data_IF_048710005804
#
_entry.id   IF_048710005804
#
_cell.length_a   1.000
_cell.length_b   1.000
_cell.length_c   1.000
_cell.angle_alpha   90.00
_cell.angle_beta   90.00
_cell.angle_gamma   90.00
#
_symmetry.space_group_name_H-M   'P 1'
#
loop_
_entity.id
_entity.type
_entity.pdbx_description
1 polymer ?
#
# COMPACT_ATOMS: atom_id res chain seq x y z
N UNK A 1 43.11 12.14 -3.04
CA UNK A 1 41.33 11.68 -3.42
C UNK A 1 41.23 11.62 -1.35
N UNK A 2 40.57 12.35 -1.33
CA UNK A 2 40.13 12.41 -0.07
C UNK A 2 39.25 11.17 0.06
N UNK A 3 38.56 10.90 1.64
CA UNK A 3 38.13 9.97 1.94
C UNK A 3 36.87 9.33 1.62
N UNK A 4 36.07 10.29 1.59
CA UNK A 4 34.34 10.33 0.51
C UNK A 4 34.65 9.62 -0.96
N UNK A 5 35.54 9.86 -1.35
CA UNK A 5 36.02 9.73 -2.78
C UNK A 5 36.48 8.12 -2.91
N UNK A 6 37.48 8.13 -1.58
CA UNK A 6 37.81 6.58 -1.85
C UNK A 6 36.77 5.94 -1.60
N UNK A 7 35.69 6.04 -0.49
CA UNK A 7 34.89 5.32 0.03
C UNK A 7 33.38 5.12 -1.35
N UNK A 8 33.28 6.00 -1.81
CA UNK A 8 32.85 5.99 -3.20
C UNK A 8 33.25 5.09 -4.34
N UNK A 9 34.60 5.01 -4.61
CA UNK A 9 35.17 4.61 -5.53
C UNK A 9 35.66 3.17 -5.56
N UNK A 10 34.95 2.74 -3.96
CA UNK A 10 35.57 0.98 -3.55
C UNK A 10 37.26 0.85 -3.62
N UNK A 11 37.77 1.94 -3.92
CA UNK A 11 39.35 1.92 -4.03
C UNK A 11 39.90 1.18 -2.04
N UNK A 12 38.92 1.50 -1.47
CA UNK A 12 39.42 1.23 0.16
C UNK A 12 39.31 -0.54 0.18
N UNK A 13 40.33 -0.89 0.99
CA UNK A 13 40.15 -2.63 0.99
C UNK A 13 38.83 -3.19 2.02
N UNK A 14 38.51 -4.50 1.40
CA UNK A 14 37.48 -4.74 2.16
C UNK A 14 37.64 -5.09 3.69
N UNK A 15 36.76 -4.73 4.67
CA UNK A 15 37.15 -5.30 5.84
C UNK A 15 37.03 -6.69 5.71
N UNK A 16 37.46 -7.47 6.87
CA UNK A 16 37.22 -8.93 7.46
C UNK A 16 36.19 -9.07 7.76
N UNK A 17 35.96 -7.78 8.55
CA UNK A 17 34.22 -8.37 9.42
C UNK A 17 33.35 -6.92 9.33
N UNK A 18 32.08 -7.49 9.13
CA UNK A 18 30.92 -6.38 9.11
C UNK A 18 30.10 -5.77 10.43
N UNK A 19 29.88 -5.02 10.50
CA UNK A 19 28.93 -4.45 11.86
C UNK A 19 27.13 -4.79 11.37
N UNK A 20 26.24 -5.36 12.00
CA UNK A 20 25.15 -5.84 11.43
C UNK A 20 24.39 -5.51 13.12
N UNK A 21 23.09 -5.16 12.93
CA UNK A 21 21.85 -4.79 14.13
C UNK A 21 20.94 -6.08 13.44
N UNK A 22 21.28 -7.14 14.16
CA UNK A 22 20.19 -8.16 13.86
C UNK A 22 19.32 -8.47 14.90
N UNK A 23 18.07 -8.36 14.35
CA UNK A 23 16.97 -8.36 15.96
C UNK A 23 15.96 -9.86 16.10
N UNK A 24 16.80 -10.55 17.81
CA UNK A 24 16.33 -11.44 18.08
C UNK A 24 14.95 -11.54 18.33
N UNK A 25 14.54 -10.72 18.90
CA UNK A 25 13.10 -10.99 19.66
C UNK A 25 12.56 -9.46 19.42
N UNK A 26 11.03 -9.21 19.75
CA UNK A 26 10.75 -8.33 19.60
C UNK A 26 10.94 -7.45 20.78
N UNK A 27 10.76 -5.89 20.94
CA UNK A 27 11.20 -4.71 21.26
C UNK A 27 12.38 -4.39 21.02
N UNK A 28 12.53 -2.61 21.18
CA UNK A 28 13.68 -2.27 20.52
C UNK A 28 15.38 -2.62 21.40
N UNK A 29 15.09 -3.23 22.20
CA UNK A 29 16.01 -3.56 23.62
C UNK A 29 16.91 -4.96 22.53
N UNK A 30 15.82 -5.90 21.63
CA UNK A 30 16.24 -6.94 21.32
C UNK A 30 16.67 -6.61 19.47
N UNK A 31 16.77 -5.64 19.33
CA UNK A 31 17.98 -4.97 17.97
C UNK A 31 19.75 -5.29 18.77
N UNK A 32 20.47 -5.99 18.01
CA UNK A 32 21.58 -6.23 18.24
C UNK A 32 21.97 -7.44 19.74
N UNK A 33 22.85 -7.34 20.18
CA UNK A 33 22.98 -8.38 21.16
C UNK A 33 22.96 -7.22 22.18
N UNK A 34 22.32 -7.12 23.85
CA UNK A 34 22.99 -6.35 24.54
C UNK A 34 22.28 -4.69 24.13
N UNK A 35 21.96 -4.47 23.15
CA UNK A 35 21.73 -3.21 22.43
C UNK A 35 23.32 -2.45 21.82
N UNK A 36 23.97 -3.59 21.18
CA UNK A 36 25.00 -3.30 20.56
C UNK A 36 24.67 -4.23 19.19
N UNK A 37 25.64 -3.23 17.90
CA UNK A 37 25.59 -4.10 16.86
C UNK A 37 27.04 -5.47 16.76
N UNK A 38 26.12 -6.38 15.98
CA UNK A 38 27.33 -7.21 15.94
C UNK A 38 28.68 -7.21 15.32
N UNK A 39 29.49 -8.33 15.60
CA UNK A 39 30.41 -8.50 14.76
C UNK A 39 29.88 -9.65 13.45
N UNK A 40 30.10 -9.46 12.28
CA UNK A 40 29.82 -10.65 11.58
C UNK A 40 31.04 -10.58 10.40
N UNK A 41 31.66 -11.78 9.94
CA UNK A 41 32.50 -12.19 9.07
C UNK A 41 31.79 -11.59 7.70
N UNK A 42 32.40 -10.81 6.87
CA UNK A 42 32.02 -10.28 5.58
C UNK A 42 31.71 -11.41 4.73
N UNK A 43 30.53 -11.79 3.95
CA UNK A 43 30.46 -13.10 3.23
C UNK A 43 31.49 -12.89 1.71
N UNK A 44 31.87 -13.97 1.32
CA UNK A 44 31.65 -14.01 -0.55
C UNK A 44 30.99 -14.59 -1.20
N UNK A 45 30.63 -13.37 -2.31
CA UNK A 45 29.50 -14.41 -3.20
C UNK A 45 29.67 -14.97 -3.82
N UNK A 46 27.74 -16.54 -4.03
CA UNK A 46 28.55 -17.22 -4.53
C UNK A 46 28.13 -16.98 -6.32
N UNK A 47 28.04 -17.67 -7.37
CA UNK A 47 28.07 -17.37 -8.42
C UNK A 47 26.67 -16.41 -8.49
N UNK A 48 25.69 -16.67 -8.50
CA UNK A 48 24.44 -15.75 -8.84
C UNK A 48 23.66 -15.18 -7.23
N UNK A 49 25.43 -14.53 -6.78
CA UNK A 49 25.23 -13.37 -5.39
C UNK A 49 25.74 -12.38 -5.81
N UNK A 50 25.35 -11.46 -5.52
CA UNK A 50 25.72 -10.32 -5.06
C UNK A 50 26.70 -9.61 -3.56
N UNK A 51 28.10 -9.47 -3.45
CA UNK A 51 28.14 -8.84 -2.57
C UNK A 51 28.14 -7.42 -2.19
N UNK A 52 26.84 -6.60 -1.82
CA UNK A 52 27.05 -5.30 -1.61
C UNK A 52 27.19 -4.39 -0.14
N UNK A 53 27.73 -3.44 0.03
CA UNK A 53 27.51 -2.15 0.64
C UNK A 53 26.54 -1.68 0.97
N UNK A 54 25.71 -1.19 2.23
CA UNK A 54 24.56 -0.78 2.28
C UNK A 54 25.12 0.98 2.93
N UNK A 55 24.74 1.69 1.66
CA UNK A 55 25.24 3.16 1.65
C UNK A 55 24.51 3.78 2.65
N UNK A 56 23.29 3.40 2.61
CA UNK A 56 22.03 4.50 3.22
C UNK A 56 20.80 3.39 3.70
N UNK A 57 20.43 3.63 4.54
CA UNK A 57 19.19 3.19 5.28
C UNK A 57 17.84 3.97 5.46
N UNK A 58 16.76 4.05 5.35
CA UNK A 58 15.90 4.59 5.49
C UNK A 58 14.75 3.56 6.93
N UNK A 59 14.38 4.50 8.08
CA UNK A 59 13.39 3.67 8.87
C UNK A 59 12.15 4.11 9.18
N UNK A 60 11.58 3.43 8.45
CA UNK A 60 10.27 3.10 8.65
C UNK A 60 9.13 3.10 9.72
N UNK A 61 8.06 3.70 9.56
CA UNK A 61 6.67 3.08 10.61
C UNK A 61 6.59 1.72 10.53
N UNK A 62 6.34 0.75 9.53
CA UNK A 62 6.40 -0.66 9.72
C UNK A 62 7.68 -1.25 10.15
N UNK A 63 9.28 -0.88 10.41
CA UNK A 63 9.84 -1.06 11.53
C UNK A 63 9.72 -1.51 12.59
N UNK A 64 9.05 0.07 13.05
CA UNK A 64 8.21 0.21 14.30
C UNK A 64 7.59 -0.93 14.39
N UNK A 65 6.35 -1.32 13.90
CA UNK A 65 5.87 -2.43 14.39
C UNK A 65 6.05 -3.74 14.02
N UNK A 66 7.13 -3.90 13.45
CA UNK A 66 8.11 -5.17 13.61
C UNK A 66 8.51 -5.19 14.86
N UNK A 67 9.27 -4.24 15.20
CA UNK A 67 10.04 -3.53 16.73
C UNK A 67 9.14 -4.47 17.91
N UNK A 68 8.01 -4.51 17.46
CA UNK A 68 7.09 -4.16 18.33
C UNK A 68 6.18 -5.55 19.14
N UNK A 69 5.90 -6.40 17.34
CA UNK A 69 5.69 -7.65 17.06
C UNK A 69 6.43 -8.82 17.27
N UNK A 70 7.70 -8.60 16.51
CA UNK A 70 8.35 -9.56 16.77
C UNK A 70 8.53 -10.50 15.70
N UNK A 71 8.63 -11.74 15.98
CA UNK A 71 8.35 -13.11 15.49
C UNK A 71 7.15 -13.27 14.98
N UNK A 72 6.02 -12.63 15.71
CA UNK A 72 4.43 -12.51 15.82
C UNK A 72 4.41 -11.39 14.33
N UNK A 73 4.79 -10.48 13.89
CA UNK A 73 4.83 -10.12 12.87
C UNK A 73 4.20 -10.74 11.67
N UNK A 74 3.10 -10.90 11.03
CA UNK A 74 2.12 -11.45 9.41
C UNK A 74 3.33 -11.73 8.77
N UNK A 75 4.32 -10.35 8.80
CA UNK A 75 5.34 -11.04 7.11
C UNK A 75 6.60 -12.16 7.88
N UNK A 76 6.44 -12.84 9.04
CA UNK A 76 7.55 -12.99 9.78
C UNK A 76 6.59 -14.59 9.88
N UNK A 77 5.70 -15.14 9.66
CA UNK A 77 4.93 -16.36 9.45
C UNK A 77 5.41 -16.95 11.14
N UNK A 78 5.42 -16.38 12.02
CA UNK A 78 5.74 -17.06 13.53
C UNK A 78 6.84 -17.74 13.80
N UNK A 79 8.10 -16.78 13.08
CA UNK A 79 9.08 -16.73 13.26
C UNK A 79 10.31 -16.90 14.57
N UNK A 80 10.60 -17.85 14.87
CA UNK A 80 11.32 -17.65 16.59
C UNK A 80 12.81 -17.19 15.86
N UNK A 81 13.00 -15.74 15.93
CA UNK A 81 13.74 -14.75 16.14
C UNK A 81 15.20 -15.11 16.76
N UNK A 82 15.18 -15.74 17.78
CA UNK A 82 16.11 -16.37 18.69
C UNK A 82 17.18 -17.17 17.92
N UNK A 83 16.31 -18.02 16.98
CA UNK A 83 17.01 -19.22 16.55
C UNK A 83 16.94 -18.37 14.92
N UNK A 84 16.19 -17.69 14.34
CA UNK A 84 16.23 -17.06 12.97
C UNK A 84 16.12 -15.70 13.53
N UNK A 85 17.29 -14.96 13.50
CA UNK A 85 17.07 -13.44 13.26
C UNK A 85 16.93 -13.04 11.99
N UNK A 86 16.96 -11.49 12.05
CA UNK A 86 16.44 -10.73 11.00
C UNK A 86 16.94 -9.64 11.21
N UNK A 87 16.84 -8.56 10.01
CA UNK A 87 17.30 -7.23 10.22
C UNK A 87 16.23 -6.45 9.70
N UNK A 88 15.75 -5.52 10.24
CA UNK A 88 15.61 -4.53 10.01
C UNK A 88 15.87 -3.39 8.39
N UNK A 89 15.37 -2.39 8.10
CA UNK A 89 15.55 -1.42 7.02
C UNK A 89 15.46 -2.41 5.60
N UNK A 90 14.55 -1.61 5.39
CA UNK A 90 14.07 -1.66 3.51
C UNK A 90 13.88 -0.94 2.86
N UNK A 91 14.23 0.55 3.10
CA UNK A 91 14.50 1.48 2.60
C UNK A 91 16.23 2.11 2.15
N UNK A 92 16.41 1.15 1.53
CA UNK A 92 18.10 1.24 1.37
C UNK A 92 18.76 1.83 -0.13
N UNK A 93 19.62 2.06 0.24
CA UNK A 93 20.93 2.06 -1.22
C UNK A 93 21.94 1.60 -0.99
N UNK A 94 22.08 1.13 -2.20
CA UNK A 94 23.43 0.14 -2.19
C UNK A 94 24.84 0.35 -2.74
N UNK A 95 25.87 -0.26 -2.69
CA UNK A 95 26.60 -0.26 -3.83
C UNK A 95 27.34 -1.82 -4.08
N UNK A 96 27.17 -2.22 -5.45
CA UNK A 96 27.68 -3.46 -5.80
C UNK A 96 29.61 -3.62 -5.42
N UNK A 97 29.86 -4.52 -5.03
CA UNK A 97 31.28 -4.61 -4.35
C UNK A 97 31.99 -5.64 -4.82
N UNK A 98 31.15 -6.78 -5.13
CA UNK A 98 31.95 -7.98 -5.66
C UNK A 98 30.66 -8.53 -6.51
N UNK A 99 30.89 -9.25 -7.53
CA UNK A 99 29.38 -9.70 -8.66
C UNK A 99 29.74 -11.50 -8.65
N UNK A 100 29.20 -12.18 -8.35
CA UNK A 100 28.98 -13.81 -8.84
C UNK A 100 28.89 -14.16 -10.00
N UNK A 101 30.26 -14.72 -10.42
CA UNK A 101 30.45 -15.79 -11.64
C UNK A 101 29.31 -15.55 -12.74
N UNK A 102 27.81 -15.67 -12.27
CA UNK A 102 26.65 -15.69 -13.33
C UNK A 102 25.84 -14.52 -13.67
N UNK A 103 26.65 -13.46 -13.03
CA UNK A 103 25.76 -12.52 -13.02
C UNK A 103 26.89 -10.75 -13.51
N UNK A 104 28.18 -11.31 -13.96
CA UNK A 104 28.72 -10.50 -14.52
C UNK A 104 28.10 -9.79 -15.98
N UNK A 105 27.32 -10.48 -16.76
CA UNK A 105 26.62 -9.86 -17.87
C UNK A 105 25.70 -8.42 -17.28
N UNK A 106 25.19 -8.73 -16.40
CA UNK A 106 24.42 -7.75 -15.60
C UNK A 106 24.24 -6.72 -14.62
N UNK A 107 25.42 -7.34 -14.00
CA UNK A 107 26.16 -6.41 -13.00
C UNK A 107 27.66 -5.73 -12.80
N UNK A 108 28.22 -4.86 -12.16
CA UNK A 108 29.48 -4.55 -12.17
C UNK A 108 29.90 -3.80 -10.60
N UNK A 109 30.78 -3.93 -10.11
CA UNK A 109 31.39 -3.37 -9.09
C UNK A 109 31.41 -1.56 -9.40
N UNK A 110 31.15 -1.10 -8.26
CA UNK A 110 30.74 0.56 -7.95
C UNK A 110 29.57 0.83 -8.81
N UNK A 111 28.68 0.04 -9.32
CA UNK A 111 27.06 -0.24 -9.41
C UNK A 111 26.21 0.17 -8.76
N UNK A 112 25.15 1.32 -8.04
CA UNK A 112 24.96 1.43 -7.44
C UNK A 112 23.15 0.96 -7.23
N UNK A 113 22.33 0.86 -6.26
CA UNK A 113 21.05 0.53 -6.54
C UNK A 113 20.65 0.58 -5.33
N UNK A 114 19.13 0.44 -5.72
CA UNK A 114 17.51 0.65 -4.57
C UNK A 114 17.59 -0.75 -5.16
N UNK A 115 16.38 -0.61 -3.67
CA UNK A 115 15.36 -2.27 -3.87
C UNK A 115 13.89 -1.67 -3.80
N UNK A 116 13.45 -2.48 -4.56
CA UNK A 116 11.86 -2.96 -4.35
C UNK A 116 11.17 -3.47 -3.07
N UNK A 117 11.24 -3.63 -2.07
CA UNK A 117 11.47 -4.32 -0.92
C UNK A 117 10.21 -5.64 -0.63
N UNK A 118 8.88 -4.98 -1.31
CA UNK A 118 7.77 -5.67 -1.51
C UNK A 118 8.37 -7.36 -1.85
N UNK A 119 9.27 -8.09 -1.79
CA UNK A 119 9.21 -9.08 -2.89
C UNK A 119 8.05 -10.60 -2.51
N UNK A 120 7.79 -11.26 -3.26
CA UNK A 120 6.87 -12.46 -3.59
C UNK A 120 7.93 -14.29 -3.96
N UNK A 121 7.89 -14.76 -3.38
CA UNK A 121 8.41 -16.50 -3.29
C UNK A 121 7.87 -16.84 -4.71
N UNK A 122 8.06 -17.80 -5.36
CA UNK A 122 7.15 -18.55 -6.13
C UNK A 122 6.53 -19.22 -5.81
N UNK A 123 5.08 -19.39 -5.12
CA UNK A 123 4.39 -19.51 -4.42
C UNK A 123 3.55 -18.66 -3.90
N UNK A 124 3.57 -17.37 -4.26
CA UNK A 124 3.44 -15.88 -4.33
C UNK A 124 3.35 -15.04 -2.80
N UNK A 125 3.91 -15.81 -1.74
CA UNK A 125 3.83 -15.41 -0.29
C UNK A 125 4.94 -14.49 -0.20
N UNK A 126 4.64 -13.06 0.42
CA UNK A 126 5.45 -11.95 1.10
C UNK A 126 6.59 -12.71 1.57
N UNK A 127 8.47 -11.87 0.90
CA UNK A 127 9.41 -12.87 1.60
C UNK A 127 10.05 -11.10 1.76
N UNK A 128 9.16 -10.06 1.97
CA UNK A 128 9.78 -8.92 2.13
C UNK A 128 11.30 -8.67 2.75
N UNK A 129 12.20 -7.82 2.39
CA UNK A 129 13.29 -7.42 2.21
C UNK A 129 13.13 -6.49 3.78
N UNK A 130 13.88 -7.05 4.69
CA UNK A 130 14.03 -6.20 6.03
C UNK A 130 13.17 -6.54 6.97
N UNK A 131 12.54 -7.70 6.28
CA UNK A 131 11.39 -9.02 6.89
C UNK A 131 11.90 -10.11 7.03
N UNK A 132 11.31 -10.91 6.10
CA UNK A 132 11.82 -12.55 6.21
C UNK A 132 13.36 -12.52 5.26
N UNK A 133 13.00 -11.82 4.38
CA UNK A 133 14.78 -11.82 3.89
C UNK A 133 15.44 -10.28 4.85
N UNK A 134 16.18 -10.73 5.36
CA UNK A 134 17.48 -9.73 6.24
C UNK A 134 17.64 -8.44 5.50
N UNK A 135 17.20 -7.38 6.68
CA UNK A 135 17.27 -6.41 5.61
C UNK A 135 18.71 -5.41 5.83
N UNK A 136 18.60 -3.73 5.72
CA UNK A 136 19.98 -3.39 5.64
C UNK A 136 20.85 -2.47 6.65
N UNK A 137 20.15 -2.55 7.51
CA UNK A 137 20.73 -2.60 8.85
C UNK A 137 22.17 -3.06 9.12
N UNK A 138 23.62 -3.45 8.33
CA UNK A 138 24.57 -4.01 7.95
C UNK A 138 25.10 -3.40 7.11
N UNK A 139 26.43 -3.36 7.22
CA UNK A 139 27.77 -2.51 6.27
C UNK A 139 27.57 -3.32 4.89
N UNK A 140 28.10 -4.70 5.04
CA UNK A 140 28.33 -5.43 3.73
C UNK A 140 27.51 -6.69 3.77
N UNK A 141 26.53 -7.36 2.81
CA UNK A 141 25.71 -8.63 3.04
C UNK A 141 25.70 -8.99 1.71
N UNK A 142 25.20 -10.47 1.56
CA UNK A 142 24.88 -10.45 0.08
C UNK A 142 23.24 -10.57 -0.05
N UNK A 143 22.72 -10.10 -1.45
CA UNK A 143 21.95 -10.08 -2.17
C UNK A 143 21.72 -11.27 -3.44
N UNK A 144 21.13 -12.42 -3.21
CA UNK A 144 20.86 -13.41 -3.99
C UNK A 144 19.62 -13.88 -4.74
N UNK A 145 19.43 -14.94 -5.68
CA UNK A 145 18.32 -15.19 -5.91
C UNK A 145 17.19 -14.70 -5.64
N UNK A 146 17.03 -14.78 -4.08
CA UNK A 146 15.52 -14.40 -3.45
C UNK A 146 14.97 -13.15 -3.69
N UNK A 147 16.16 -12.35 -4.21
CA UNK A 147 15.70 -10.35 -4.64
C UNK A 147 16.00 -10.13 -6.20
N UNK A 148 16.50 -11.48 -6.67
CA UNK A 148 17.51 -10.98 -8.12
C UNK A 148 17.14 -12.00 -9.18
N UNK A 149 16.04 -13.13 -8.27
CA UNK A 149 15.38 -14.06 -9.59
C UNK A 149 14.47 -14.51 -8.76
N UNK A 150 12.76 -13.58 -7.95
CA UNK A 150 12.01 -13.87 -7.29
C UNK A 150 10.95 -13.67 -8.31
N UNK A 151 9.75 -14.34 -7.22
CA UNK A 151 8.57 -13.89 -7.65
C UNK A 151 8.04 -15.14 -8.36
N UNK A 152 6.69 -15.24 -8.86
CA UNK A 152 6.04 -16.86 -9.43
C UNK A 152 7.30 -16.99 -10.61
N UNK A 153 7.27 -16.15 -11.12
CA UNK A 153 8.20 -16.50 -12.62
C UNK A 153 9.64 -17.01 -12.34
N UNK A 154 10.43 -16.81 -10.84
CA UNK A 154 11.62 -16.93 -10.42
C UNK A 154 12.63 -16.19 -11.37
N UNK A 155 12.22 -15.01 -11.56
CA UNK A 155 12.81 -14.10 -12.71
C UNK A 155 12.68 -12.68 -12.20
N UNK A 156 11.95 -12.32 -11.75
CA UNK A 156 12.07 -10.95 -11.35
C UNK A 156 12.95 -10.17 -10.81
N UNK A 157 13.54 -9.54 -11.02
CA UNK A 157 14.69 -9.13 -10.05
C UNK A 157 14.02 -7.51 -9.38
N UNK A 158 14.12 -7.08 -8.14
CA UNK A 158 13.84 -6.58 -7.26
C UNK A 158 14.78 -5.32 -7.00
N UNK A 159 15.95 -5.15 -7.35
CA UNK A 159 16.79 -4.34 -7.38
C UNK A 159 16.99 -3.30 -8.68
N UNK A 160 17.12 -1.98 -8.25
CA UNK A 160 16.87 -1.21 -9.51
C UNK A 160 18.27 -0.41 -9.75
N UNK A 161 18.56 -0.04 -10.95
CA UNK A 161 19.82 0.84 -11.29
C UNK A 161 19.79 2.04 -10.50
N UNK A 162 20.62 2.90 -9.82
CA UNK A 162 20.50 4.23 -9.71
C UNK A 162 21.41 4.93 -10.45
N UNK A 163 20.79 5.55 -11.12
CA UNK A 163 21.94 6.31 -12.48
C UNK A 163 21.37 7.86 -11.68
N UNK A 164 22.69 8.83 -12.48
CA UNK A 164 23.17 10.09 -11.99
C UNK A 164 23.85 10.22 -10.59
N UNK A 165 23.62 11.36 -10.35
CA UNK A 165 24.35 11.52 -8.88
C UNK A 165 23.77 11.78 -7.75
N UNK A 166 22.63 11.01 -7.03
CA UNK A 166 21.22 11.27 -6.43
C UNK A 166 22.51 10.88 -5.03
N UNK A 167 22.51 11.47 -4.02
CA UNK A 167 23.32 10.84 -2.67
C UNK A 167 22.65 10.08 -2.53
N UNK A 168 23.14 8.90 -1.98
CA UNK A 168 23.09 7.70 -1.03
C UNK A 168 22.01 7.83 0.32
N UNK A 169 21.65 9.39 1.16
CA UNK A 169 20.40 9.16 1.48
C UNK A 169 19.28 9.32 0.69
N UNK A 170 19.13 10.56 -0.21
CA UNK A 170 18.09 10.31 -1.25
C UNK A 170 17.72 9.58 -2.19
N UNK A 171 18.58 8.48 -2.01
CA UNK A 171 18.21 7.27 -2.75
C UNK A 171 17.46 5.97 -1.98
N UNK A 172 17.81 6.07 -0.88
CA UNK A 172 17.67 5.27 0.04
C UNK A 172 15.86 5.94 0.37
N UNK A 173 15.15 6.88 0.42
CA UNK A 173 14.45 7.31 -0.04
C UNK A 173 13.52 7.34 -1.23
N UNK A 174 13.68 6.68 -2.15
CA UNK A 174 12.98 6.34 -3.89
C UNK A 174 12.13 5.17 -3.26
N UNK A 175 12.47 4.46 -2.37
CA UNK A 175 10.93 2.95 -1.60
C UNK A 175 10.14 4.53 -1.45
N UNK A 176 10.11 4.64 -0.37
CA UNK A 176 8.45 5.52 0.33
C UNK A 176 8.10 6.56 -0.55
N UNK A 177 8.93 7.39 -1.18
CA UNK A 177 8.82 8.37 -2.71
C UNK A 177 7.88 7.26 -3.96
N UNK A 178 8.22 6.24 -3.91
CA UNK A 178 7.50 4.84 -4.83
C UNK A 178 6.18 4.68 -4.04
N UNK A 179 6.34 4.53 -2.59
CA UNK A 179 4.74 4.34 -2.03
C UNK A 179 3.88 5.43 -2.26
N UNK A 180 4.29 6.66 -2.45
CA UNK A 180 3.87 7.94 -2.77
C UNK A 180 3.40 8.26 -3.85
N UNK A 181 3.80 7.72 -5.27
CA UNK A 181 3.60 7.87 -6.40
C UNK A 181 2.48 6.91 -6.33
N UNK A 182 2.87 6.04 -5.83
CA UNK A 182 1.25 4.40 -6.06
C UNK A 182 0.27 4.96 -5.60
N UNK A 183 -0.06 6.13 -4.77
CA UNK A 183 -1.44 6.14 -4.21
C UNK A 183 -2.12 7.04 -4.75
N UNK A 184 -1.45 8.08 -6.37
CA UNK A 184 -1.90 8.15 -7.40
C UNK A 184 -2.43 7.87 -8.54
N UNK A 185 -1.40 6.33 -8.87
CA UNK A 185 -1.36 5.52 -10.00
C UNK A 185 -2.69 4.77 -9.47
N UNK A 186 -3.44 4.38 -10.91
CA UNK A 186 -4.81 3.19 -10.89
C UNK A 186 -4.47 2.36 -10.82
N UNK A 187 -4.09 1.83 -9.43
CA UNK A 187 -4.33 0.21 -9.42
C UNK A 187 -5.55 0.13 -8.65
N UNK A 188 -6.83 0.60 -8.72
CA UNK A 188 -8.22 0.07 -8.38
C UNK A 188 -8.81 -0.67 -9.46
N UNK A 189 -9.81 -1.82 -9.59
CA UNK A 189 -10.48 -2.02 -10.35
C UNK A 189 -11.70 -0.66 -10.64
N UNK A 190 -11.95 -0.43 -11.79
CA UNK A 190 -13.31 0.62 -12.52
C UNK A 190 -14.17 0.15 -12.78
N UNK A 191 -14.32 -1.88 -13.02
CA UNK A 191 -15.80 -1.82 -13.33
C UNK A 191 -15.91 -3.57 -12.24
N UNK A 192 -16.95 -3.87 -12.54
CA UNK A 192 -17.61 -5.55 -11.61
C UNK A 192 -16.62 -6.53 -12.82
N UNK A 193 -15.81 -7.42 -11.89
CA UNK A 193 -14.93 -8.08 -12.32
C UNK A 193 -15.69 -9.24 -13.08
N UNK A 194 -15.02 -9.81 -14.24
CA UNK A 194 -15.30 -10.55 -14.94
C UNK A 194 -15.07 -11.71 -14.33
N UNK A 195 -16.36 -12.78 -14.54
CA UNK A 195 -15.59 -13.80 -13.96
C UNK A 195 -15.73 -14.47 -12.08
N UNK A 196 -15.74 -12.87 -11.60
CA UNK A 196 -16.12 -12.61 -9.87
C UNK A 196 -17.24 -13.03 -9.10
N UNK A 197 -17.37 -13.15 -8.10
CA UNK A 197 -18.28 -12.81 -6.88
C UNK A 197 -18.80 -11.33 -6.87
N UNK A 198 -20.44 -11.29 -7.21
CA UNK A 198 -21.30 -9.96 -6.83
C UNK A 198 -22.22 -10.23 -5.75
N UNK A 199 -21.86 -9.57 -4.63
CA UNK A 199 -23.50 -9.55 -3.92
C UNK A 199 -24.02 -7.90 -4.20
N UNK A 200 -25.11 -8.32 -4.16
CA UNK A 200 -26.22 -7.11 -4.24
C UNK A 200 -26.95 -7.22 -3.33
N UNK A 201 -26.92 -6.45 -1.96
CA UNK A 201 -28.03 -6.02 -0.77
C UNK A 201 -28.50 -4.96 -0.76
N UNK A 202 -29.89 -4.78 -0.62
CA UNK A 202 -30.86 -3.80 -0.35
C UNK A 202 -32.42 -3.61 0.52
N UNK A 203 -32.90 -3.07 -0.17
CA UNK A 203 -34.51 -3.40 0.96
C UNK A 203 -35.49 -3.44 0.29
N UNK A 204 -36.38 -4.56 0.08
CA UNK A 204 -37.73 -4.69 -0.85
C UNK A 204 -38.33 -4.15 -1.31
N UNK A 205 -38.65 -3.16 0.01
CA UNK A 205 -39.52 -1.71 -0.39
C UNK A 205 -38.92 -0.79 -0.85
N UNK A 206 -37.83 -0.59 -1.53
CA UNK A 206 -37.31 0.35 -1.92
C UNK A 206 -37.52 0.57 -3.76
N UNK A 207 -38.55 2.11 -3.75
CA UNK A 207 -39.32 2.18 -4.70
C UNK A 207 -38.30 2.95 -5.76
N UNK A 208 -36.90 3.13 -6.18
CA UNK A 208 -35.68 3.43 -6.83
C UNK A 208 -35.93 2.47 -7.62
N UNK A 209 -36.07 3.14 -8.96
CA UNK A 209 -36.45 2.23 -10.52
C UNK A 209 -34.86 1.95 -10.99
N UNK A 210 -34.09 1.38 -10.34
CA UNK A 210 -32.57 0.79 -10.36
C UNK A 210 -32.38 0.31 -11.62
N UNK A 211 -31.30 0.90 -12.94
CA UNK A 211 -30.95 0.23 -14.03
C UNK A 211 -29.49 0.27 -13.75
N UNK A 212 -29.02 -0.90 -14.54
CA UNK A 212 -27.41 -1.71 -15.09
C UNK A 212 -27.18 -1.12 -16.25
N UNK A 213 -26.37 -0.21 -16.38
CA UNK A 213 -25.94 0.73 -17.59
C UNK A 213 -24.89 -0.24 -18.86
N UNK A 214 -24.09 -0.89 -17.37
CA UNK A 214 -23.18 -1.63 -17.54
C UNK A 214 -22.38 -2.65 -16.79
N UNK A 215 -21.94 -4.15 -17.04
CA UNK A 215 -20.87 -4.47 -16.06
C UNK A 215 -21.79 -5.69 -15.28
N UNK A 216 -23.19 -5.99 -15.56
CA UNK A 216 -24.53 -7.15 -14.76
C UNK A 216 -23.95 -8.57 -15.35
N UNK A 217 -23.03 -7.80 -17.09
CA UNK A 217 -22.60 -8.96 -17.43
C UNK A 217 -21.51 -9.90 -17.36
N UNK A 218 -20.88 -9.27 -16.34
CA UNK A 218 -19.08 -9.59 -15.79
C UNK A 218 -19.23 -10.31 -14.86
N UNK A 219 -20.08 -10.68 -13.66
CA UNK A 219 -19.95 -12.04 -12.74
C UNK A 219 -20.24 -13.18 -13.20
N UNK A 220 -19.65 -14.15 -12.78
CA UNK A 220 -19.76 -15.30 -12.57
C UNK A 220 -20.69 -15.79 -11.79
N UNK A 221 -20.80 -15.23 -10.92
CA UNK A 221 -22.05 -15.42 -9.35
C UNK A 221 -22.56 -14.20 -8.81
N UNK A 222 -23.70 -14.04 -8.38
CA UNK A 222 -24.50 -12.83 -7.86
C UNK A 222 -25.51 -13.67 -7.05
N UNK A 223 -24.97 -13.10 -5.61
CA UNK A 223 -26.03 -13.37 -4.89
C UNK A 223 -26.91 -12.12 -4.39
N UNK A 224 -27.61 -12.39 -4.16
CA UNK A 224 -28.93 -11.65 -3.53
C UNK A 224 -29.92 -11.35 -2.14
N UNK A 225 -29.53 -10.39 -1.49
CA UNK A 225 -30.07 -10.14 -0.39
C UNK A 225 -30.83 -9.12 -0.17
N UNK A 226 -32.16 -9.09 0.01
CA UNK A 226 -33.06 -8.14 0.12
C UNK A 226 -33.46 -7.00 -0.86
N UNK A 227 -33.17 -7.23 -2.12
CA UNK A 227 -33.08 -7.02 -3.32
C UNK A 227 -34.46 -6.18 -3.66
N UNK A 228 -34.84 -4.70 -4.13
CA UNK A 228 -36.23 -4.87 -4.68
C UNK A 228 -35.94 -5.68 -6.12
N UNK A 229 -37.69 -5.94 -6.15
CA UNK A 229 -38.22 -6.90 -7.37
C UNK A 229 -37.85 -6.68 -8.61
N UNK A 230 -37.34 -4.71 -8.72
CA UNK A 230 -37.04 -4.41 -10.04
C UNK A 230 -35.68 -5.13 -10.07
N UNK A 231 -34.47 -5.26 -9.38
CA UNK A 231 -33.30 -5.23 -9.39
C UNK A 231 -33.43 -6.62 -9.86
N UNK A 232 -34.14 -7.69 -8.45
CA UNK A 232 -34.12 -9.20 -9.03
C UNK A 232 -34.22 -9.78 -10.27
N UNK A 233 -35.65 -8.91 -11.31
CA UNK A 233 -35.69 -8.49 -12.47
C UNK A 233 -34.82 -8.42 -13.58
N UNK A 234 -34.11 -7.19 -13.42
CA UNK A 234 -32.47 -7.70 -13.98
C UNK A 234 -31.81 -8.25 -14.20
N UNK A 235 -31.10 -9.12 -12.73
CA UNK A 235 -30.52 -10.05 -12.84
C UNK A 235 -30.93 -11.73 -13.54
N UNK A 236 -32.08 -11.88 -12.79
CA UNK A 236 -32.89 -12.88 -13.90
C UNK A 236 -33.00 -12.67 -15.26
N UNK A 237 -33.09 -11.49 -15.75
CA UNK A 237 -32.79 -11.00 -17.05
C UNK A 237 -31.79 -11.51 -17.64
N UNK A 238 -30.25 -10.93 -16.89
CA UNK A 238 -29.09 -11.28 -17.64
C UNK A 238 -28.72 -12.88 -17.58
N UNK A 239 -29.03 -13.79 -16.33
CA UNK A 239 -28.83 -14.94 -16.46
C UNK A 239 -29.93 -15.77 -17.39
N UNK A 240 -31.30 -15.12 -18.40
CA UNK A 240 -31.27 -15.96 -19.19
C UNK A 240 -30.57 -15.58 -20.52
N UNK A 241 -29.36 -14.69 -20.84
CA UNK A 241 -28.93 -14.78 -21.94
C UNK A 241 -27.58 -15.35 -21.84
N UNK A 242 -27.10 -15.68 -20.30
CA UNK A 242 -25.65 -16.07 -19.80
C UNK A 242 -25.57 -17.06 -18.75
N UNK A 243 -24.92 -17.88 -18.86
CA UNK A 243 -24.63 -19.02 -17.65
C UNK A 243 -24.12 -17.97 -16.52
N UNK A 244 -24.67 -17.78 -15.56
CA UNK A 244 -24.63 -16.95 -13.89
C UNK A 244 -25.15 -17.98 -13.15
N UNK A 245 -24.26 -18.08 -11.56
CA UNK A 245 -25.13 -18.79 -10.55
C UNK A 245 -25.97 -17.51 -9.70
N UNK A 246 -26.87 -17.38 -9.65
CA UNK A 246 -27.92 -17.22 -8.66
C UNK A 246 -27.89 -17.78 -6.92
N UNK A 247 -27.70 -16.70 -6.54
CA UNK A 247 -28.05 -17.27 -4.75
C UNK A 247 -28.58 -16.31 -4.41
N UNK A 248 -30.11 -16.46 -3.50
CA UNK A 248 -30.27 -16.25 -2.63
C UNK A 248 -30.26 -16.06 -1.05
N UNK A 249 -30.49 -15.11 -0.62
CA UNK A 249 -30.23 -14.81 0.93
C UNK A 249 -30.80 -13.81 1.72
N UNK A 250 -31.80 -13.70 1.99
CA UNK A 250 -32.89 -12.43 2.75
C UNK A 250 -33.61 -13.14 4.10
N UNK A 251 -33.43 -11.90 4.77
CA UNK A 251 -33.94 -11.97 5.92
C UNK A 251 -32.56 -11.62 6.69
N UNK A 252 -31.44 -11.81 6.39
CA UNK A 252 -30.15 -11.73 7.07
C UNK A 252 -30.41 -10.56 8.36
N UNK A 253 -29.90 -10.87 10.01
CA UNK A 253 -29.35 -9.94 10.87
C UNK A 253 -27.64 -9.43 10.13
N UNK A 254 -27.07 -8.56 10.85
CA UNK A 254 -25.92 -7.86 10.74
C UNK A 254 -25.18 -8.53 11.23
N UNK A 255 -25.49 -9.76 11.93
CA UNK A 255 -24.13 -10.64 12.25
C UNK A 255 -24.06 -12.22 11.57
N UNK A 256 -25.06 -11.80 10.60
CA UNK A 256 -25.22 -13.44 9.82
C UNK A 256 -24.69 -12.65 8.33
N UNK A 257 -24.65 -11.79 8.31
CA UNK A 257 -24.09 -11.10 6.94
C UNK A 257 -22.50 -11.81 7.13
N UNK A 258 -21.93 -12.30 7.58
CA UNK A 258 -20.57 -13.04 8.26
C UNK A 258 -20.03 -13.96 7.46
N UNK A 259 -21.63 -15.34 7.80
CA UNK A 259 -21.72 -16.59 6.44
C UNK A 259 -22.42 -16.31 5.27
N UNK A 260 -22.19 -15.08 5.00
CA UNK A 260 -21.99 -14.86 3.06
C UNK A 260 -20.64 -15.38 2.84
N UNK A 261 -19.51 -15.43 3.24
CA UNK A 261 -17.95 -15.51 2.97
C UNK A 261 -18.08 -16.85 2.26
N UNK A 262 -18.75 -17.85 3.10
CA UNK A 262 -18.66 -19.33 2.72
C UNK A 262 -19.15 -19.41 1.20
N UNK A 263 -19.91 -18.33 0.59
CA UNK A 263 -20.50 -18.21 -0.76
C UNK A 263 -19.66 -17.91 -1.89
N UNK A 264 -18.14 -17.43 -1.68
CA UNK A 264 -17.12 -16.83 -1.78
C UNK A 264 -15.64 -17.58 -2.40
N UNK A 265 -15.19 -18.15 -3.11
CA UNK A 265 -14.23 -18.89 -3.25
C UNK A 265 -13.32 -18.98 -2.62
N UNK A 266 -12.87 -20.04 -1.69
CA UNK A 266 -12.17 -20.19 -0.42
C UNK A 266 -12.57 -19.15 0.55
N UNK A 267 -13.24 -18.50 0.93
CA UNK A 267 -13.96 -17.52 1.59
C UNK A 267 -13.12 -16.22 1.57
N UNK A 268 -12.68 -16.02 0.24
CA UNK A 268 -11.71 -15.04 0.30
C UNK A 268 -12.78 -13.57 0.25
N UNK A 269 -14.18 -13.58 0.50
CA UNK A 269 -14.63 -12.34 0.23
C UNK A 269 -15.26 -12.43 -0.97
N UNK A 270 -16.24 -11.12 -1.24
CA UNK A 270 -16.50 -10.78 -2.72
C UNK A 270 -15.99 -9.91 -3.22
N UNK A 271 -15.80 -10.22 -4.49
CA UNK A 271 -14.97 -9.64 -5.70
C UNK A 271 -15.57 -7.89 -5.88
N UNK A 272 -17.07 -8.04 -5.65
CA UNK A 272 -18.09 -6.63 -5.86
C UNK A 272 -18.88 -6.84 -4.82
N UNK A 273 -19.36 -5.87 -4.17
CA UNK A 273 -20.58 -5.65 -3.28
C UNK A 273 -21.21 -4.27 -3.44
N UNK A 274 -22.41 -4.91 -3.86
CA UNK A 274 -23.21 -3.11 -4.05
C UNK A 274 -24.33 -2.90 -2.68
N UNK A 275 -24.13 -1.90 -2.79
CA UNK A 275 -25.49 -1.97 -1.48
C UNK A 275 -26.29 -1.20 -1.99
N UNK A 276 -27.87 -1.20 -1.83
CA UNK A 276 -28.83 -0.34 -2.58
C UNK A 276 -29.17 0.43 -1.59
N UNK A 277 -29.86 1.66 -1.53
CA UNK A 277 -30.39 2.53 -0.87
C UNK A 277 -29.75 2.57 0.75
N UNK A 278 -28.30 2.37 1.04
CA UNK A 278 -27.64 1.91 2.36
C UNK A 278 -28.10 3.01 3.86
N UNK A 279 -29.11 2.07 4.76
CA UNK A 279 -29.60 3.17 5.93
C UNK A 279 -28.55 2.91 7.43
N UNK A 280 -28.70 1.74 7.21
CA UNK A 280 -27.39 1.09 8.49
C UNK A 280 -25.93 1.85 8.43
N UNK A 281 -25.56 2.44 9.10
CA UNK A 281 -23.87 2.57 9.42
C UNK A 281 -23.53 0.97 9.65
N UNK A 282 -24.20 0.49 10.63
CA UNK A 282 -23.27 -1.08 11.19
C UNK A 282 -23.57 -1.88 10.01
N UNK A 283 -24.78 -2.31 9.62
CA UNK A 283 -24.87 -2.89 8.68
C UNK A 283 -23.80 -2.65 6.91
N UNK A 284 -23.30 -1.41 7.12
CA UNK A 284 -22.37 -0.84 5.61
C UNK A 284 -21.14 -1.18 6.07
N UNK A 285 -20.98 -1.16 7.79
CA UNK A 285 -19.60 -1.08 8.78
C UNK A 285 -19.29 -3.61 8.27
N UNK A 286 -20.56 -3.79 8.63
CA UNK A 286 -20.41 -5.25 8.89
C UNK A 286 -20.16 -5.89 7.27
N UNK A 287 -20.73 -5.23 6.10
CA UNK A 287 -20.25 -5.90 4.37
C UNK A 287 -19.40 -5.36 3.71
N UNK A 288 -18.82 -4.03 4.52
CA UNK A 288 -17.05 -3.89 3.92
C UNK A 288 -16.15 -4.62 4.51
N UNK A 289 -16.74 -6.05 5.88
CA UNK A 289 -15.99 -6.49 6.13
C UNK A 289 -15.29 -7.67 4.97
N UNK A 290 -17.07 -7.75 4.40
CA UNK A 290 -16.57 -9.14 3.24
C UNK A 290 -16.00 -8.90 1.45
N UNK A 291 -15.63 -7.22 1.79
CA UNK A 291 -14.90 -7.42 0.49
C UNK A 291 -13.71 -8.13 0.39
N UNK A 292 -13.49 -8.87 -1.03
CA UNK A 292 -12.12 -9.51 -1.03
C UNK A 292 -10.79 -8.40 -1.70
N UNK A 293 -9.98 -9.23 -1.78
CA UNK A 293 -8.77 -8.14 -2.38
C UNK A 293 -9.11 -8.09 -3.56
N UNK A 294 -8.57 -6.48 -3.58
CA UNK A 294 -9.16 -6.24 -5.20
C UNK A 294 -10.50 -5.50 -5.28
N UNK A 295 -10.94 -5.94 -4.54
CA UNK A 295 -12.76 -5.89 -4.33
C UNK A 295 -13.00 -4.21 -4.38
N UNK A 296 -14.87 -4.16 -5.07
CA UNK A 296 -15.11 -2.99 -5.27
C UNK A 296 -16.32 -3.16 -4.22
N UNK A 297 -16.28 -1.54 -3.16
CA UNK A 297 -17.69 -1.30 -2.57
C UNK A 297 -18.84 -0.27 -2.82
N UNK A 298 -19.52 -0.81 -3.67
CA UNK A 298 -20.85 0.23 -4.04
C UNK A 298 -21.89 0.49 -3.60
N UNK A 299 -21.98 2.11 -2.83
CA UNK A 299 -23.00 2.50 -2.01
C UNK A 299 -23.92 3.33 -3.25
N UNK A 300 -24.96 2.89 -3.22
CA UNK A 300 -25.93 3.16 -3.78
C UNK A 300 -27.46 3.70 -3.73
N UNK A 301 -27.42 5.08 -3.30
CA UNK A 301 -28.76 5.67 -2.93
C UNK A 301 -28.57 7.09 -2.21
N UNK A 302 -29.04 7.32 -1.73
CA UNK A 302 -29.49 8.88 -1.32
C UNK A 302 -29.55 8.94 0.43
N UNK A 303 -30.47 8.60 0.66
CA UNK A 303 -30.52 7.93 2.34
C UNK A 303 -29.54 8.41 2.85
N UNK A 304 -29.38 9.46 4.13
CA UNK A 304 -28.22 9.52 4.84
C UNK A 304 -28.24 8.01 5.69
N UNK A 305 -27.12 7.56 6.21
CA UNK A 305 -26.57 6.76 7.06
C UNK A 305 -27.40 6.75 8.45
N UNK A 306 -27.75 6.42 9.24
CA UNK A 306 -28.00 6.66 10.66
C UNK A 306 -27.10 7.02 11.77
N UNK A 307 -25.54 6.64 10.79
CA UNK A 307 -24.26 6.82 11.92
C UNK A 307 -22.80 7.02 10.82
N UNK A 308 -21.81 6.69 11.82
CA UNK A 308 -20.53 6.58 10.82
C UNK A 308 -20.51 5.05 10.52
N UNK A 309 -19.75 4.54 9.48
CA UNK A 309 -19.47 3.56 9.07
C UNK A 309 -17.84 3.42 9.91
N UNK A 310 -17.16 1.95 10.10
CA UNK A 310 -16.51 1.61 10.27
C UNK A 310 -15.74 1.24 9.50
N UNK A 311 -14.65 1.42 8.45
CA UNK A 311 -13.82 0.68 7.52
C UNK A 311 -12.19 0.57 8.07
N UNK A 312 -11.86 -0.24 7.15
CA UNK A 312 -10.58 -0.72 7.16
C UNK A 312 -9.88 -0.15 6.28
N UNK A 313 -8.98 1.23 6.36
CA UNK A 313 -8.48 2.02 5.88
C UNK A 313 -7.22 1.41 5.38
N UNK A 314 -6.91 0.58 6.35
CA UNK A 314 -5.35 -0.15 5.50
C UNK A 314 -5.29 -1.01 4.57
N UNK A 315 -7.30 -1.35 4.50
CA UNK A 315 -7.22 -2.31 3.11
C UNK A 315 -6.91 -1.72 1.69
N UNK A 316 -7.36 -0.28 2.07
CA UNK A 316 -7.55 0.63 0.90
C UNK A 316 -6.74 0.44 0.10
N UNK A 317 -4.96 0.76 1.02
CA UNK A 317 -4.00 0.32 0.87
C UNK A 317 -3.10 -0.61 0.52
N UNK A 318 -2.98 -1.58 1.17
CA UNK A 318 -2.51 -3.12 0.95
C UNK A 318 -3.51 -4.28 0.27
N UNK A 319 -4.50 -3.96 0.28
CA UNK A 319 -5.47 -5.05 -0.54
C UNK A 319 -5.92 -4.17 -1.35
N UNK A 320 -5.82 -3.05 -1.65
CA UNK A 320 -6.31 -2.02 -3.31
C UNK A 320 -7.72 -2.24 -3.11
N UNK A 321 -8.61 -2.12 -1.96
CA UNK A 321 -9.97 -2.32 -2.05
C UNK A 321 -10.42 -1.02 -2.65
N UNK A 322 -11.65 -0.50 -3.30
CA UNK A 322 -12.02 0.73 -3.57
C UNK A 322 -13.63 0.86 -3.14
N UNK A 323 -13.56 1.85 -2.44
CA UNK A 323 -14.70 2.46 -2.20
C UNK A 323 -15.74 3.53 -2.94
N UNK A 324 -16.27 2.82 -3.47
CA UNK A 324 -17.08 3.29 -4.66
C UNK A 324 -19.20 4.02 -3.90
N UNK A 325 -19.53 5.09 -4.54
CA UNK A 325 -20.71 5.67 -4.55
C UNK A 325 -21.58 6.28 -5.95
N UNK A 326 -22.73 6.68 -5.67
CA UNK A 326 -23.75 7.43 -6.78
C UNK A 326 -24.93 7.37 -5.79
N UNK A 327 -25.34 8.29 -6.48
CA UNK A 327 -26.99 8.40 -5.79
C UNK A 327 -28.40 7.73 -6.77
N UNK A 328 -27.60 7.28 -7.46
CA UNK A 328 -29.20 6.71 -8.20
C UNK A 328 -29.52 7.25 -9.21
N UNK A 329 -30.49 6.52 -10.22
CA UNK A 329 -31.27 4.85 -10.10
C UNK A 329 -29.93 4.20 -11.09
N UNK A 330 -28.83 4.41 -11.59
CA UNK A 330 -27.69 3.80 -12.61
C UNK A 330 -26.72 3.14 -11.56
N UNK A 331 -26.71 1.37 -11.67
CA UNK A 331 -25.97 1.34 -10.29
C UNK A 331 -24.41 1.48 -10.72
N UNK A 332 -24.06 1.22 -12.36
CA UNK A 332 -23.32 0.94 -12.85
C UNK A 332 -22.61 2.97 -13.03
N UNK A 333 -23.09 3.69 -12.73
CA UNK A 333 -22.48 4.92 -12.58
C UNK A 333 -21.79 5.29 -11.51
N UNK A 334 -21.47 4.60 -10.57
CA UNK A 334 -20.17 4.60 -9.89
C UNK A 334 -18.78 4.15 -10.36
N UNK A 335 -18.73 3.39 -11.59
CA UNK A 335 -17.40 2.98 -12.23
C UNK A 335 -16.97 3.87 -13.27
N UNK A 336 -15.69 3.74 -13.95
CA UNK A 336 -15.38 4.25 -14.94
C UNK A 336 -14.31 5.31 -14.06
N UNK A 337 -13.05 5.91 -15.25
CA UNK A 337 -12.38 6.86 -14.66
C UNK A 337 -12.78 8.25 -14.30
N UNK A 338 -13.84 8.65 -14.96
CA UNK A 338 -14.48 9.39 -14.85
C UNK A 338 -14.80 10.53 -13.25
N UNK A 339 -15.14 9.02 -12.72
CA UNK A 339 -15.94 9.24 -11.24
C UNK A 339 -14.42 8.70 -10.55
N UNK A 340 -13.75 7.74 -10.72
CA UNK A 340 -12.81 7.22 -9.63
C UNK A 340 -11.40 8.02 -10.26
N UNK A 341 -11.22 8.88 -9.80
CA UNK A 341 -9.82 9.94 -9.90
C UNK A 341 -8.69 9.31 -8.79
N UNK A 342 -7.74 9.08 -9.64
CA UNK A 342 -6.20 8.64 -8.89
C UNK A 342 -5.57 9.93 -8.61
N UNK A 343 -5.27 10.50 -9.37
CA UNK A 343 -4.77 11.94 -9.04
C UNK A 343 -5.23 12.95 -8.71
N UNK A 344 -4.82 14.36 -8.25
CA UNK A 344 -5.18 15.52 -7.65
C UNK A 344 -5.96 15.97 -8.75
N UNK A 345 -6.78 17.11 -7.96
CA UNK A 345 -7.75 17.59 -9.01
C UNK A 345 -6.75 18.88 -9.71
N UNK A 346 -6.43 19.09 -10.70
CA UNK A 346 -5.99 20.16 -11.64
C UNK A 346 -6.40 21.74 -10.52
N UNK A 347 -5.82 22.86 -10.23
CA UNK A 347 -6.58 24.00 -9.50
C UNK A 347 -7.53 23.59 -8.36
N UNK A 348 -7.66 22.84 -8.13
CA UNK A 348 -8.77 22.53 -6.74
C UNK A 348 -8.16 22.43 -5.23
N UNK A 349 -8.26 21.92 -4.64
CA UNK A 349 -8.52 21.89 -3.02
C UNK A 349 -7.93 20.42 -2.89
N UNK A 350 -6.70 20.38 -2.38
CA UNK A 350 -6.30 19.15 -1.87
C UNK A 350 -5.77 18.80 0.00
N UNK A 351 -6.39 18.14 0.58
CA UNK A 351 -6.37 18.47 2.12
C UNK A 351 -5.23 16.34 2.40
N UNK A 352 -4.07 17.44 3.16
CA UNK A 352 -3.52 16.42 4.18
C UNK A 352 -3.38 16.00 5.45
N UNK A 353 -3.98 14.87 6.20
CA UNK A 353 -4.23 14.56 7.34
C UNK A 353 -3.11 14.19 7.88
N UNK A 354 -2.76 14.53 8.67
CA UNK A 354 -1.59 13.98 9.37
C UNK A 354 -0.13 14.06 8.72
N UNK A 355 -0.17 15.85 7.74
CA UNK A 355 1.01 15.88 7.02
C UNK A 355 2.54 16.04 7.86
N UNK A 356 2.45 16.48 8.56
CA UNK A 356 3.59 16.83 9.73
C UNK A 356 4.36 15.28 10.11
N UNK A 357 4.21 14.43 9.56
CA UNK A 357 4.79 12.83 9.65
C UNK A 357 5.59 12.94 8.32
N UNK A 358 6.47 12.05 8.34
CA UNK A 358 7.78 12.03 7.13
C UNK A 358 6.81 11.56 5.46
N UNK A 359 5.69 10.29 5.44
CA UNK A 359 4.92 10.29 4.34
C UNK A 359 4.25 11.20 3.87
N UNK A 360 3.39 12.53 5.24
CA UNK A 360 2.30 13.53 4.77
C UNK A 360 3.40 14.29 4.63
N UNK A 361 4.86 14.90 4.32
CA UNK A 361 5.41 15.66 3.97
C UNK A 361 5.41 15.43 2.66
N UNK A 362 6.13 13.89 2.10
CA UNK A 362 6.16 13.93 1.02
C UNK A 362 4.91 13.74 0.10
N UNK A 363 4.12 13.56 0.58
CA UNK A 363 2.35 14.01 -0.51
C UNK A 363 2.20 15.85 -0.46
N UNK A 364 2.61 16.44 0.38
CA UNK A 364 2.31 17.81 0.08
C UNK A 364 3.04 18.31 -0.69
N UNK A 365 4.51 17.55 -0.08
CA UNK A 365 6.02 18.16 -1.54
C UNK A 365 5.46 18.34 -3.01
N UNK A 366 5.16 16.83 -3.50
CA UNK A 366 4.49 16.39 -4.82
C UNK A 366 3.29 17.09 -5.09
N UNK A 367 2.25 17.02 -4.14
CA UNK A 367 1.17 18.10 -4.08
C UNK A 367 1.40 19.57 -4.80
N UNK A 368 2.94 19.99 -4.23
CA UNK A 368 3.41 21.48 -4.68
C UNK A 368 4.05 21.39 -5.97
N UNK A 369 4.90 20.46 -6.04
CA UNK A 369 5.44 20.11 -6.67
C UNK A 369 4.90 20.04 -8.55
N UNK A 370 3.37 19.18 -8.14
CA UNK A 370 3.00 18.92 -9.16
C UNK A 370 2.47 19.93 -10.70
N UNK A 371 2.47 20.04 -11.61
CA UNK A 371 2.28 20.87 -12.12
C UNK A 371 0.97 21.35 -12.59
N UNK A 372 0.28 20.05 -13.03
CA UNK A 372 -1.32 20.47 -12.86
C UNK A 372 -2.05 19.93 -12.02
N UNK A 373 -1.58 19.98 -11.07
CA UNK A 373 -1.80 19.77 -9.52
C UNK A 373 -2.80 21.13 -8.80
N UNK A 374 -2.89 20.63 -7.31
CA UNK A 374 -4.19 21.70 -6.65
C UNK A 374 -3.47 23.05 -6.58
N UNK A 375 -4.33 24.24 -6.82
CA UNK A 375 -4.13 25.38 -6.35
C UNK A 375 -4.08 25.69 -4.89
N UNK A 376 -4.48 25.47 -4.07
CA UNK A 376 -5.17 25.12 -2.39
C UNK A 376 -4.02 23.59 -2.05
N UNK A 377 -3.26 23.63 -1.45
CA UNK A 377 -2.67 22.41 -0.16
C UNK A 377 -2.82 23.00 0.78
N UNK A 378 -4.07 22.16 1.85
CA UNK A 378 -3.95 22.21 3.32
C UNK A 378 -3.06 20.99 3.75
N UNK A 379 -2.56 21.07 4.64
CA UNK A 379 -1.77 20.45 5.58
C UNK A 379 -2.23 20.05 6.85
N UNK A 380 -2.45 19.40 7.48
CA UNK A 380 -3.03 19.38 8.97
C UNK A 380 -2.19 18.27 9.78
N UNK A 381 -2.16 18.57 10.99
CA UNK A 381 -1.49 18.01 12.21
C UNK A 381 -1.58 18.23 13.69
N UNK A 382 -1.86 17.53 14.58
CA UNK A 382 -2.10 18.07 15.92
C UNK A 382 -0.83 18.45 16.45
N UNK A 383 0.29 17.98 15.90
CA UNK A 383 1.46 18.58 16.54
C UNK A 383 2.07 19.76 15.74
N UNK A 384 1.94 21.02 16.49
CA UNK A 384 2.21 22.31 16.23
C UNK A 384 3.60 22.38 15.82
N UNK A 385 4.63 21.61 16.24
CA UNK A 385 5.63 21.73 16.28
C UNK A 385 6.77 21.40 14.59
N UNK A 386 5.81 20.11 14.41
CA UNK A 386 5.76 19.53 12.79
C UNK A 386 5.15 20.60 11.89
N UNK A 387 3.79 21.11 12.05
CA UNK A 387 3.72 21.85 11.35
C UNK A 387 4.46 23.27 11.06
N UNK A 388 4.81 23.43 12.12
CA UNK A 388 6.09 24.70 11.77
C UNK A 388 7.02 24.49 11.26
N UNK A 389 7.50 22.93 10.85
CA UNK A 389 8.80 22.49 10.58
C UNK A 389 8.45 22.32 8.82
N UNK A 390 6.85 21.76 8.75
CA UNK A 390 6.80 21.79 7.19
C UNK A 390 6.49 22.68 7.05
N UNK A 391 5.79 24.07 7.67
CA UNK A 391 5.31 25.35 7.06
C UNK A 391 7.03 25.73 6.22
N UNK A 392 8.18 26.29 7.46
CA UNK A 392 9.19 26.62 7.24
C UNK A 392 9.62 26.03 5.94
N UNK A 393 9.93 24.71 5.66
CA UNK A 393 10.54 23.83 4.77
C UNK A 393 9.04 24.05 3.39
N UNK A 394 8.21 23.97 2.58
CA UNK A 394 6.95 23.82 1.91
C UNK A 394 6.45 25.02 1.58
N UNK A 395 6.47 26.42 2.21
CA UNK A 395 6.12 27.89 1.98
C UNK A 395 6.81 28.45 0.68
N UNK A 396 8.02 28.52 0.72
CA UNK A 396 8.91 28.76 -0.08
C UNK A 396 8.50 27.80 -1.60
N UNK A 397 8.40 26.83 -1.61
CA UNK A 397 8.53 26.13 -2.72
C UNK A 397 6.69 26.56 -3.18
N UNK A 398 5.72 26.51 -2.40
CA UNK A 398 4.43 26.15 -2.89
C UNK A 398 4.64 28.06 -3.71
N UNK A 399 5.27 28.91 -2.98
CA UNK A 399 5.43 30.48 -3.49
C UNK A 399 6.48 30.30 -5.17
N UNK A 400 7.41 29.33 -5.54
CA UNK A 400 7.52 29.22 -6.44
C UNK A 400 7.21 28.27 -7.49
N UNK A 401 6.13 27.81 -6.97
CA UNK A 401 4.91 26.84 -7.73
C UNK A 401 3.78 27.74 -7.83
N UNK A 402 3.97 29.10 -7.61
CA UNK A 402 2.09 29.65 -7.76
C UNK A 402 1.36 29.17 -6.81
N UNK A 403 0.94 28.58 -5.67
CA UNK A 403 0.16 27.48 -5.40
C UNK A 403 0.57 27.95 -3.65
N UNK A 404 -1.23 27.99 -3.12
CA UNK A 404 -0.94 28.02 -1.62
C UNK A 404 -0.94 27.32 -1.23
N UNK A 405 -0.17 27.25 0.40
CA UNK A 405 -0.09 26.23 1.33
C UNK A 405 -0.63 26.62 2.46
N UNK A 406 -2.07 25.88 2.95
CA UNK A 406 -2.64 26.46 4.49
C UNK A 406 -2.06 25.27 5.24
N UNK A 407 -1.55 25.85 6.62
CA UNK A 407 -1.64 25.09 7.37
C UNK A 407 -2.74 24.95 8.91
N UNK A 408 -2.94 24.23 9.54
CA UNK A 408 -4.04 24.09 10.18
C UNK A 408 -4.08 22.37 11.41
N UNK A 409 -3.91 23.41 12.63
CA UNK A 409 -4.14 22.46 13.54
C UNK A 409 -5.42 22.39 14.32
N UNK A 410 -6.01 21.16 14.09
CA UNK A 410 -7.89 20.87 14.56
C UNK A 410 -7.77 21.20 15.61
N UNK A 411 -6.62 20.57 16.28
CA UNK A 411 -6.86 21.19 18.20
C UNK A 411 -6.39 22.03 18.94
N UNK A 412 -6.17 23.28 17.68
CA UNK A 412 -5.47 24.84 18.00
C UNK A 412 -6.55 25.62 17.26
N UNK A 413 -7.36 24.95 16.07
CA UNK A 413 -8.06 26.07 15.79
C UNK A 413 -9.53 26.58 16.55
N UNK A 414 -10.11 28.02 16.96
CA UNK A 414 -10.96 28.73 16.97
C UNK A 414 -12.15 28.41 16.11
N UNK A 415 -12.09 27.80 14.58
CA UNK A 415 -12.35 27.66 13.51
C UNK A 415 -12.75 26.61 13.24
N UNK A 416 -13.51 25.66 12.63
CA UNK A 416 -13.82 24.35 11.40
C UNK A 416 -12.97 24.53 10.48
N UNK A 417 -12.69 23.50 9.98
CA UNK A 417 -12.15 23.20 8.73
C UNK A 417 -13.44 23.42 7.72
N UNK A 418 -14.88 23.65 8.42
CA UNK A 418 -15.82 23.92 7.29
C UNK A 418 -15.62 25.50 7.04
N UNK A 419 -15.05 26.22 7.85
CA UNK A 419 -15.52 27.46 7.79
C UNK A 419 -14.28 27.87 6.74
#
# INVERSE_FOLDING_TARGET
>A
MGSFERYRSLTAPLPAQTWAWNMVGAGVENIGRGGKPELEPVPTPGPNQLLVRVDAVGMCFSDVKLIKQGGQHPKLYNRDLSLYPTRLGHEVAMTVVQVGAALQDRFYPAQRLVLQPDIYDAQGRSTAYGYTIPGGLIQFHLVGPEVLAAGPDQQTCYVLPLEGDLGYAAAALTEPWACVEAAYTQRRRLEILKGGSLWIWGHPDDPTPYIFSAGLENPARIVLSDVPPAVEALVRAEARRRPVEIIERNGLTVEALADLRALTDGGAGFDDIIVLDPRSAEGVSAAARLIARRGTFNLVGQTPLDGLCQVDVGRIHYDYTAYLGNRGPDIAASYGKARNRCELRTGGTAVFVGAGGPMGQMHVQRALELPEGPAVVVATDVNAGRLAILEAQFAPLAAQHGKTLVIFNPNAAEKSLAE
#
